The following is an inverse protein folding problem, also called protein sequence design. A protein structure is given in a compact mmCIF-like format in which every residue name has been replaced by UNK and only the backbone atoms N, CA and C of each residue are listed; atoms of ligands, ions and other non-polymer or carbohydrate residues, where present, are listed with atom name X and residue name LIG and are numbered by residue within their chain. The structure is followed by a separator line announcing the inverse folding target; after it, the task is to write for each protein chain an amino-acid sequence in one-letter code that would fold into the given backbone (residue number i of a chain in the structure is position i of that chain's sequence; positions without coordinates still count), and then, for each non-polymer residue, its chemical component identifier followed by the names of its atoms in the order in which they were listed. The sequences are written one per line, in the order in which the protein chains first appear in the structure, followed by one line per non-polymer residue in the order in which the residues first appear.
data_IF_995056944694
#
_entry.id   IF_995056944694
#
_cell.length_a   1.000
_cell.length_b   1.000
_cell.length_c   1.000
_cell.angle_alpha   90.00
_cell.angle_beta   90.00
_cell.angle_gamma   90.00
#
_symmetry.space_group_name_H-M   'P 1'
#
loop_
_entity.id
_entity.type
_entity.pdbx_description
1 polymer ?
#
# COMPACT_ATOMS: atom_id res chain seq x y z
N UNK A 1 8.93 -15.00 11.01
CA UNK A 1 9.63 -14.83 9.67
C UNK A 1 10.10 -14.14 9.69
N UNK A 2 11.84 -14.08 9.35
CA UNK A 2 12.92 -13.03 9.43
C UNK A 2 12.80 -12.41 8.24
N UNK A 3 12.84 -11.13 7.40
CA UNK A 3 13.21 -10.86 6.29
C UNK A 3 13.95 -12.09 5.50
N UNK A 4 13.06 -12.12 4.45
CA UNK A 4 14.12 -13.43 2.97
C UNK A 4 13.74 -14.36 3.54
N UNK A 5 13.15 -14.89 4.93
CA UNK A 5 12.48 -16.37 4.98
C UNK A 5 10.90 -16.47 4.07
N UNK A 6 11.34 -18.13 3.47
CA UNK A 6 9.98 -18.37 3.20
C UNK A 6 10.04 -20.01 4.10
N UNK A 7 8.44 -19.84 4.08
CA UNK A 7 7.60 -21.05 4.48
C UNK A 7 6.31 -21.36 4.01
N UNK A 8 5.73 -22.34 4.81
CA UNK A 8 4.51 -22.79 4.08
C UNK A 8 3.67 -23.17 5.77
N UNK A 9 2.41 -22.08 6.11
CA UNK A 9 1.78 -21.88 6.55
C UNK A 9 0.71 -22.34 6.74
N UNK A 10 -0.17 -23.42 7.36
CA UNK A 10 -1.43 -23.89 7.17
C UNK A 10 -1.67 -24.33 5.55
N UNK A 11 -0.71 -24.44 4.76
CA UNK A 11 -0.66 -24.77 3.17
C UNK A 11 -0.46 -24.15 2.84
N UNK A 12 -0.32 -23.15 2.99
CA UNK A 12 -0.19 -21.17 2.08
C UNK A 12 1.39 -21.08 1.82
N UNK A 13 1.64 -21.16 1.05
CA UNK A 13 3.71 -20.41 0.49
C UNK A 13 3.51 -19.06 1.28
N UNK A 14 4.33 -18.62 1.77
CA UNK A 14 4.41 -17.42 2.60
C UNK A 14 6.32 -16.43 2.23
N UNK A 15 6.33 -15.55 1.74
CA UNK A 15 7.74 -15.26 2.05
C UNK A 15 7.69 -13.51 2.53
N UNK A 16 8.33 -13.38 3.08
CA UNK A 16 9.17 -12.23 3.94
C UNK A 16 9.76 -11.02 3.46
N UNK A 17 9.07 -10.12 3.01
CA UNK A 17 10.12 -9.25 2.29
C UNK A 17 10.51 -7.86 3.32
N UNK A 18 11.45 -7.91 2.87
CA UNK A 18 11.75 -6.14 3.72
C UNK A 18 10.77 -5.41 3.13
N UNK A 19 10.67 -4.37 4.62
CA UNK A 19 9.58 -3.20 4.41
C UNK A 19 10.32 -2.15 5.32
N UNK A 20 10.41 -1.01 4.58
CA UNK A 20 11.38 -0.52 5.54
C UNK A 20 11.03 1.54 4.72
N UNK A 21 11.51 2.34 5.50
CA UNK A 21 11.72 3.60 4.88
C UNK A 21 13.34 3.62 4.64
N UNK A 22 13.64 4.67 3.22
CA UNK A 22 14.69 4.86 2.31
C UNK A 22 14.96 6.63 2.46
N UNK A 23 14.10 7.02 3.12
CA UNK A 23 14.01 8.83 2.38
C UNK A 23 14.96 8.98 3.87
N UNK A 24 15.78 10.15 3.47
CA UNK A 24 16.50 10.60 4.52
C UNK A 24 16.06 10.92 5.18
N UNK A 25 16.66 11.35 6.82
CA UNK A 25 16.24 11.22 8.10
C UNK A 25 15.84 10.44 8.55
N UNK A 26 15.06 10.50 10.05
CA UNK A 26 14.91 9.42 11.17
C UNK A 26 13.82 8.59 10.57
N UNK A 27 13.96 6.91 10.51
CA UNK A 27 13.29 6.24 9.94
C UNK A 27 12.04 6.25 10.81
N UNK A 28 10.51 5.96 10.21
CA UNK A 28 9.20 5.99 11.06
C UNK A 28 9.72 4.36 10.87
N UNK A 29 9.71 3.63 10.01
CA UNK A 29 9.86 2.60 9.83
C UNK A 29 11.04 1.94 9.26
N UNK A 30 12.19 1.47 10.80
CA UNK A 30 13.48 1.30 10.16
C UNK A 30 13.38 -0.36 10.09
N UNK A 31 15.07 -1.01 9.40
CA UNK A 31 14.72 -1.82 8.65
C UNK A 31 14.53 -2.99 9.52
N UNK A 32 14.00 -4.10 9.05
CA UNK A 32 13.67 -5.39 10.21
C UNK A 32 12.88 -5.24 10.99
N UNK A 33 12.08 -3.66 11.53
CA UNK A 33 10.87 -3.85 12.57
C UNK A 33 9.58 -4.71 12.04
N UNK A 34 9.75 -4.92 10.93
CA UNK A 34 8.55 -5.57 10.19
C UNK A 34 8.56 -6.00 8.69
N UNK A 35 8.06 -7.01 7.96
CA UNK A 35 8.19 -7.57 6.78
C UNK A 35 6.59 -7.04 6.06
N UNK A 36 6.98 -6.94 4.78
CA UNK A 36 5.77 -6.90 3.49
C UNK A 36 5.85 -8.59 3.63
N UNK A 37 4.39 -9.25 2.85
CA UNK A 37 4.84 -10.64 2.73
C UNK A 37 4.27 -11.08 1.60
N UNK A 38 4.58 -11.99 0.43
CA UNK A 38 4.13 -12.57 -0.91
C UNK A 38 3.39 -13.91 -0.23
N UNK A 39 1.70 -13.74 -0.39
CA UNK A 39 1.23 -14.92 0.03
C UNK A 39 0.78 -15.86 -1.51
N UNK A 40 1.06 -16.85 -1.59
CA UNK A 40 0.80 -17.68 -2.72
C UNK A 40 -0.38 -18.79 -2.41
N UNK A 41 -1.53 -18.52 -2.85
CA UNK A 41 -2.96 -19.01 -2.72
C UNK A 41 -3.44 -19.49 -3.94
N UNK A 42 -4.10 -19.98 -4.45
CA UNK A 42 -4.64 -20.53 -5.46
C UNK A 42 -3.98 -20.75 -6.80
N UNK A 43 -2.69 -20.54 -6.72
CA UNK A 43 -1.51 -20.29 -7.90
C UNK A 43 -1.74 -18.65 -8.08
N UNK A 44 -1.62 -18.04 -7.62
CA UNK A 44 -1.77 -16.60 -7.16
C UNK A 44 -0.60 -16.11 -6.46
N UNK A 45 0.20 -14.94 -6.73
CA UNK A 45 1.05 -14.14 -5.78
C UNK A 45 0.12 -13.06 -5.63
N UNK A 46 -0.36 -13.18 -4.33
CA UNK A 46 -0.54 -11.64 -3.72
C UNK A 46 0.44 -10.97 -2.86
N UNK A 47 1.16 -9.76 -2.88
CA UNK A 47 2.11 -9.23 -2.09
C UNK A 47 1.45 -8.01 -1.39
N UNK A 48 1.44 -8.07 -0.13
CA UNK A 48 1.09 -7.23 1.23
C UNK A 48 2.42 -6.44 1.46
N UNK A 49 2.50 -5.39 1.00
CA UNK A 49 4.10 -4.46 1.14
C UNK A 49 4.11 -3.79 2.90
N UNK A 50 3.39 -4.23 3.75
CA UNK A 50 3.68 -3.29 4.86
C UNK A 50 3.56 -1.55 5.13
N UNK A 51 3.95 -1.43 6.00
CA UNK A 51 4.17 0.21 5.79
C UNK A 51 5.77 0.48 5.03
N UNK A 52 5.88 0.86 4.12
CA UNK A 52 7.17 1.17 3.40
C UNK A 52 7.08 2.11 1.96
N UNK A 53 8.61 2.46 1.77
CA UNK A 53 8.52 2.97 0.38
C UNK A 53 9.13 1.63 -1.10
N UNK A 54 9.60 2.80 -1.71
CA UNK A 54 9.39 1.91 -2.84
C UNK A 54 11.14 0.77 -2.80
N UNK A 55 11.41 -0.01 -1.98
CA UNK A 55 12.92 -0.71 -1.28
C UNK A 55 12.88 -1.78 -2.69
N UNK A 56 14.65 -1.75 -2.91
CA UNK A 56 14.74 -2.43 -4.23
C UNK A 56 14.08 -4.02 -3.96
N UNK A 57 13.63 -4.53 -2.46
CA UNK A 57 13.65 -5.83 -2.17
C UNK A 57 11.86 -6.16 -2.60
N UNK A 58 11.19 -4.85 -2.98
CA UNK A 58 10.07 -5.08 -3.23
C UNK A 58 10.25 -4.65 -4.79
N UNK A 59 10.62 -3.67 -5.51
CA UNK A 59 11.02 -3.94 -7.03
C UNK A 59 11.85 -5.51 -7.66
N UNK A 60 12.54 -5.86 -6.93
CA UNK A 60 12.73 -7.24 -7.08
C UNK A 60 11.84 -8.10 -7.01
N UNK A 61 10.32 -8.47 -7.19
CA UNK A 61 9.44 -9.12 -6.79
C UNK A 61 9.36 -9.71 -8.18
N UNK A 62 8.63 -10.89 -8.30
CA UNK A 62 7.84 -10.90 -10.10
C UNK A 62 6.93 -11.79 -10.02
N UNK A 63 6.20 -11.81 -10.94
CA UNK A 63 4.94 -12.69 -10.96
C UNK A 63 3.80 -12.29 -10.12
N UNK A 64 3.48 -10.71 -9.61
CA UNK A 64 2.75 -10.48 -8.93
C UNK A 64 1.48 -10.41 -9.75
N UNK A 65 0.46 -10.89 -8.67
CA UNK A 65 -1.31 -10.89 -9.21
C UNK A 65 -1.65 -9.74 -8.67
N UNK A 66 -1.27 -9.29 -7.32
CA UNK A 66 -2.20 -8.49 -6.78
C UNK A 66 -1.51 -7.97 -5.70
N UNK A 67 -1.38 -6.63 -5.71
CA UNK A 67 -0.31 -6.05 -4.65
C UNK A 67 -1.21 -4.58 -3.90
N UNK A 68 -1.00 -4.78 -2.53
CA UNK A 68 -1.19 -3.99 -1.57
C UNK A 68 -0.46 -2.94 -0.80
N UNK A 69 -0.58 -2.21 -1.81
CA UNK A 69 0.96 -0.55 -1.04
C UNK A 69 0.30 0.43 -0.62
N UNK A 70 1.23 0.76 0.52
CA UNK A 70 0.80 2.10 1.45
C UNK A 70 0.81 3.36 0.42
N UNK A 71 0.45 4.38 0.41
CA UNK A 71 0.61 5.33 0.15
C UNK A 71 0.40 6.36 2.33
N UNK A 72 2.02 7.18 2.59
CA UNK A 72 1.74 7.61 3.45
C UNK A 72 1.05 9.09 3.64
N UNK A 73 -0.01 9.32 3.60
CA UNK A 73 -0.65 10.32 3.45
C UNK A 73 -0.88 10.85 4.76
N UNK A 74 -0.11 11.96 5.87
CA UNK A 74 0.22 13.13 4.99
C UNK A 74 1.77 13.34 5.45
N UNK A 75 2.65 11.64 5.78
CA UNK A 75 3.94 11.84 6.32
C UNK A 75 4.76 11.61 4.96
N UNK A 76 4.29 11.74 4.18
CA UNK A 76 4.72 11.97 2.71
C UNK A 76 6.25 11.13 2.09
N UNK A 77 6.05 9.77 3.15
CA UNK A 77 7.44 8.94 2.57
C UNK A 77 6.60 8.11 1.28
N UNK A 78 5.90 7.72 1.42
CA UNK A 78 5.42 6.80 0.03
C UNK A 78 4.21 7.41 -1.34
N UNK A 79 4.54 8.66 -1.74
CA UNK A 79 3.95 9.62 -2.48
C UNK A 79 3.41 9.21 -3.56
N UNK A 80 2.55 9.31 -4.19
CA UNK A 80 1.68 9.26 -5.45
C UNK A 80 2.12 8.82 -6.23
N UNK A 81 3.02 9.52 -7.00
CA UNK A 81 4.02 9.39 -8.39
C UNK A 81 5.22 7.91 -7.67
N UNK A 82 5.54 8.42 -6.62
CA UNK A 82 6.72 7.62 -6.12
C UNK A 82 5.93 6.01 -6.39
N UNK A 83 4.61 5.66 -5.94
CA UNK A 83 4.15 4.80 -5.96
C UNK A 83 4.32 3.64 -7.26
N UNK A 84 3.61 4.92 -8.41
CA UNK A 84 3.22 4.62 -9.44
C UNK A 84 4.74 4.22 -9.96
N UNK A 85 5.90 5.06 -10.24
CA UNK A 85 7.29 4.47 -10.39
C UNK A 85 7.48 3.24 -10.04
N UNK A 86 7.01 2.88 -8.56
CA UNK A 86 7.13 1.81 -8.10
C UNK A 86 6.34 0.48 -8.94
N UNK A 87 5.68 0.76 -8.98
CA UNK A 87 4.52 -0.25 -9.64
C UNK A 87 5.24 -0.71 -11.25
N UNK A 88 5.50 0.63 -11.81
CA UNK A 88 5.94 0.22 -13.15
C UNK A 88 7.16 -0.56 -12.95
N UNK A 89 8.20 -0.79 -11.66
CA UNK A 89 9.64 -1.54 -11.93
C UNK A 89 9.21 -2.91 -12.00
N UNK A 90 7.93 -3.71 -10.92
CA UNK A 90 7.92 -4.65 -10.59
C UNK A 90 6.71 -5.05 -11.47
N UNK A 91 5.93 -4.59 -12.06
CA UNK A 91 4.63 -4.71 -13.01
C UNK A 91 3.99 -5.52 -12.58
N UNK A 92 2.71 -5.47 -11.36
CA UNK A 92 2.03 -6.41 -10.28
C UNK A 92 1.01 -6.41 -11.59
N UNK A 93 -0.36 -7.42 -11.85
CA UNK A 93 -1.02 -7.33 -12.59
C UNK A 93 -2.64 -6.23 -11.81
N UNK A 94 -2.51 -6.60 -10.69
CA UNK A 94 -3.44 -5.31 -9.77
C UNK A 94 -3.10 -4.86 -8.75
N UNK A 95 -3.23 -3.31 -8.55
CA UNK A 95 -2.94 -2.93 -7.77
C UNK A 95 -3.55 -2.36 -6.76
N UNK A 96 -4.02 -2.25 -5.29
CA UNK A 96 -4.88 -1.60 -4.33
C UNK A 96 -3.95 -0.48 -3.33
N UNK A 97 -4.00 0.61 -3.67
CA UNK A 97 -3.21 1.35 -2.77
C UNK A 97 -4.37 1.37 -1.65
N UNK A 98 -3.17 1.45 -0.35
CA UNK A 98 -3.62 1.47 1.15
C UNK A 98 -2.99 2.16 2.15
N UNK A 99 -3.36 2.76 3.46
CA UNK A 99 -3.19 3.56 4.60
C UNK A 99 -2.64 4.67 4.48
N UNK A 100 -3.33 5.41 2.86
CA UNK A 100 -3.58 6.40 2.34
C UNK A 100 -4.45 7.38 3.27
N UNK A 101 -5.27 7.49 4.22
CA UNK A 101 -5.62 8.74 4.88
C UNK A 101 -5.87 8.16 6.86
N UNK A 102 -4.47 8.41 7.23
CA UNK A 102 -3.98 9.05 8.39
C UNK A 102 -4.95 9.48 9.10
N UNK A 103 -5.48 10.99 8.45
CA UNK A 103 -6.15 11.80 9.65
C UNK A 103 -7.10 11.42 9.61
N UNK A 104 -7.94 10.10 8.64
CA UNK A 104 -9.04 9.21 9.00
C UNK A 104 -9.04 8.74 9.78
N UNK A 105 -7.75 7.45 9.91
CA UNK A 105 -7.49 6.67 11.04
C UNK A 105 -7.50 7.21 12.41
N UNK A 106 -6.68 8.77 12.42
CA UNK A 106 -6.67 8.98 13.72
C UNK A 106 -7.66 9.77 14.37
N UNK A 107 -8.59 10.15 13.43
CA UNK A 107 -10.06 10.52 14.27
C UNK A 107 -11.21 9.71 15.05
N UNK A 108 -11.21 8.25 13.90
CA UNK A 108 -11.80 7.20 14.44
C UNK A 108 -11.15 6.60 16.01
N UNK A 109 -9.59 6.72 15.78
CA UNK A 109 -9.03 6.00 17.20
C UNK A 109 -9.37 7.24 18.14
N UNK A 110 -9.53 8.85 18.01
CA UNK A 110 -9.80 9.75 19.11
C UNK A 110 -11.00 9.73 19.19
N UNK A 111 -12.31 9.22 18.58
CA UNK A 111 -13.46 9.29 19.15
C UNK A 111 -14.07 10.56 17.99
N UNK A 112 -13.36 10.92 17.35
CA UNK A 112 -14.00 12.20 16.49
C UNK A 112 -15.22 12.05 15.47
N UNK A 113 -15.75 11.00 15.82
CA UNK A 113 -16.47 10.38 14.75
C UNK A 113 -16.36 10.08 13.29
N UNK A 114 -17.04 9.78 12.50
CA UNK A 114 -17.42 9.28 10.87
C UNK A 114 -17.59 10.41 10.16
N UNK A 115 -17.37 11.38 10.25
CA UNK A 115 -17.56 13.25 9.73
C UNK A 115 -16.10 12.72 8.71
N UNK A 116 -15.90 12.72 7.03
CA UNK A 116 -14.56 13.16 6.65
C UNK A 116 -13.53 14.16 7.15
N UNK A 117 -12.65 13.64 7.42
CA UNK A 117 -11.43 14.57 7.67
C UNK A 117 -11.73 15.94 6.90
N UNK A 118 -11.28 17.12 7.33
CA UNK A 118 -11.22 18.30 5.93
C UNK A 118 -10.02 17.89 4.90
N UNK A 119 -8.63 16.63 5.30
CA UNK A 119 -7.83 16.54 3.82
C UNK A 119 -8.79 15.35 3.30
N UNK A 120 -9.90 14.99 3.14
CA UNK A 120 -10.73 13.79 2.60
C UNK A 120 -10.24 14.58 0.84
N UNK A 121 -10.56 15.65 0.49
CA UNK A 121 -10.46 16.27 -0.75
C UNK A 121 -8.58 15.83 -1.47
N UNK A 122 -8.10 16.52 -0.69
CA UNK A 122 -6.70 16.28 -0.95
C UNK A 122 -6.47 14.85 -1.29
N UNK A 123 -6.41 13.88 0.12
CA UNK A 123 -6.52 12.52 -0.46
C UNK A 123 -6.84 11.81 -1.63
N UNK A 124 -8.16 12.09 -1.65
CA UNK A 124 -8.84 11.86 -2.88
C UNK A 124 -7.79 12.24 -4.57
N UNK A 125 -7.85 13.48 -4.55
CA UNK A 125 -6.87 13.82 -5.64
C UNK A 125 -5.38 13.21 -5.49
N UNK A 126 -4.82 13.08 -4.32
CA UNK A 126 -3.69 11.73 -4.54
C UNK A 126 -3.86 10.87 -4.91
N UNK A 127 -4.52 10.60 -4.55
CA UNK A 127 -5.31 8.99 -5.03
C UNK A 127 -5.46 8.89 -6.49
N UNK A 128 -6.42 10.15 -7.21
CA UNK A 128 -6.42 10.10 -9.01
C UNK A 128 -5.12 10.53 -9.43
N UNK A 129 -4.21 11.14 -9.09
CA UNK A 129 -2.51 11.39 -9.39
C UNK A 129 -2.21 9.81 -9.52
N UNK A 130 -1.93 9.15 -8.68
CA UNK A 130 -1.83 7.63 -8.65
C UNK A 130 -2.84 6.89 -9.63
N UNK A 131 -3.64 7.16 -10.35
CA UNK A 131 -4.51 6.05 -10.99
C UNK A 131 -4.50 6.84 -12.32
N UNK A 132 -4.09 8.33 -12.64
CA UNK A 132 -3.55 9.36 -13.97
C UNK A 132 -2.59 8.15 -14.41
N UNK A 133 -1.34 8.29 -13.05
CA UNK A 133 0.16 7.97 -13.82
C UNK A 133 -0.08 6.32 -14.57
N UNK A 134 -0.96 5.75 -14.02
CA UNK A 134 -0.95 4.32 -14.37
C UNK A 134 -2.01 3.77 -15.84
N UNK A 135 -2.79 4.84 -15.94
CA UNK A 135 -3.75 5.13 -17.25
C UNK A 135 -3.28 4.49 -17.94
N UNK A 136 -3.72 3.26 -19.21
CA UNK A 136 -3.03 3.17 -20.40
C UNK A 136 -2.32 1.79 -20.60
N UNK A 137 -1.82 1.90 -19.05
CA UNK A 137 -1.03 0.74 -18.55
C UNK A 137 -1.54 -0.89 -18.64
N UNK A 138 -0.65 -1.86 -18.44
CA UNK A 138 -1.25 -3.35 -18.20
C UNK A 138 -1.41 -3.24 -16.71
N UNK A 139 -1.56 -2.37 -16.06
CA UNK A 139 -1.72 -2.19 -14.26
C UNK A 139 -2.91 -1.76 -14.53
N UNK A 140 -3.89 -2.82 -13.44
CA UNK A 140 -5.03 -2.19 -13.13
C UNK A 140 -4.76 -1.62 -12.22
N UNK A 141 -5.65 -0.66 -12.14
CA UNK A 141 -5.56 -0.28 -10.71
C UNK A 141 -6.74 -0.14 -9.92
N UNK A 142 -7.13 -0.56 -8.68
CA UNK A 142 -8.35 -0.31 -7.60
C UNK A 142 -8.56 -0.14 -6.65
N UNK A 143 -9.42 0.59 -6.34
CA UNK A 143 -9.69 1.78 -5.35
C UNK A 143 -10.25 0.29 -4.30
N UNK A 144 -10.65 0.57 -3.36
CA UNK A 144 -11.06 -0.27 -1.97
C UNK A 144 -11.65 0.52 -0.55
N UNK A 145 -13.37 0.62 -0.74
CA UNK A 145 -13.41 1.17 0.45
C UNK A 145 -13.05 0.62 1.85
N UNK A 146 -11.39 1.24 1.98
CA UNK A 146 -10.98 1.05 3.30
C UNK A 146 -11.10 2.05 5.00
N UNK A 147 -11.81 3.23 3.85
CA UNK A 147 -12.51 4.29 5.01
C UNK A 147 -13.97 4.20 4.55
N UNK A 148 -15.00 4.49 5.61
CA UNK A 148 -16.02 4.93 5.23
C UNK A 148 -16.00 5.70 4.50
N UNK A 149 -17.39 5.89 3.74
CA UNK A 149 -17.40 7.09 2.85
C UNK A 149 -18.62 7.77 3.96
N UNK A 150 -18.61 8.76 3.12
CA UNK A 150 -19.48 9.75 3.80
C UNK A 150 -21.11 9.22 3.34
N UNK A 151 -21.44 8.57 4.83
CA UNK A 151 -23.13 8.10 4.73
C UNK A 151 -23.75 9.58 4.61
N UNK A 152 -23.28 10.95 4.17
CA UNK A 152 -24.53 11.64 4.16
C UNK A 152 -24.90 11.74 2.65
N UNK A 153 -24.90 10.80 1.83
CA UNK A 153 -25.52 10.83 0.59
C UNK A 153 -26.46 9.87 0.61
N UNK A 154 -27.83 9.71 1.11
CA UNK A 154 -28.36 8.41 1.42
C UNK A 154 -28.72 8.50 -0.43
N UNK A 155 -28.53 8.19 -1.59
CA UNK A 155 -28.98 8.06 -2.63
C UNK A 155 -28.47 6.42 -3.52
#
# INVERSE_FOLDING_TARGET
MAIGESATVAGIAVEAIAMYDIKPGEPLHPKGRGNGYVITLGGKRLYFAGVTECVPEMQALKNIDVAFLPMNLPLQRMLPAALADCVKTFKPKIVYPYHYDQDWVSRLTNGRGVQPPASAAATAASLQVFRDALTGGAIETRGANWYPADRQTGR
#
